data_IF_320814937211
#
_entry.id   IF_320814937211
#
_cell.length_a   1.000
_cell.length_b   1.000
_cell.length_c   1.000
_cell.angle_alpha   90.00
_cell.angle_beta   90.00
_cell.angle_gamma   90.00
#
_symmetry.space_group_name_H-M   'P 1'
#
loop_
_entity.id
_entity.type
_entity.pdbx_description
1 polymer ?
#
# COMPACT_ATOMS: atom_id res chain seq x y z
N UNK A 1 -13.80 -2.69 -7.91
CA UNK A 1 -13.52 -1.59 -8.92
C UNK A 1 -11.84 -1.29 -7.99
N UNK A 2 -11.39 -1.04 -9.04
CA UNK A 2 -9.61 -0.88 -8.75
C UNK A 2 -9.82 0.71 -8.30
N UNK A 3 -9.54 1.14 -6.65
CA UNK A 3 -9.51 2.45 -6.53
C UNK A 3 -8.80 3.40 -7.51
N UNK A 4 -9.77 4.23 -7.95
CA UNK A 4 -9.97 5.34 -8.48
C UNK A 4 -9.36 7.06 -7.90
N UNK A 5 -9.95 6.65 -7.01
CA UNK A 5 -9.65 8.37 -5.95
C UNK A 5 -8.80 8.02 -4.38
N UNK A 6 -8.09 9.22 -4.86
CA UNK A 6 -7.18 8.75 -3.13
C UNK A 6 -7.25 10.61 -2.17
N UNK A 7 -7.30 10.02 -1.01
CA UNK A 7 -7.72 11.39 -0.24
C UNK A 7 -6.29 12.03 -0.26
N UNK A 8 -6.70 13.54 -0.80
CA UNK A 8 -5.51 14.73 -0.46
C UNK A 8 -5.48 15.02 1.15
N UNK A 9 -3.93 15.22 1.74
CA UNK A 9 -4.02 15.76 2.54
C UNK A 9 -3.20 17.17 2.58
N UNK A 10 -3.01 17.84 3.83
CA UNK A 10 -1.62 18.77 3.95
C UNK A 10 -1.10 18.08 4.42
N UNK A 11 0.00 19.00 4.76
CA UNK A 11 1.24 18.64 5.76
C UNK A 11 1.35 17.73 7.19
N UNK A 12 -0.10 18.30 7.94
CA UNK A 12 -0.33 17.89 8.92
C UNK A 12 -1.42 16.73 9.07
N UNK A 13 -1.39 15.69 7.74
CA UNK A 13 -2.36 14.60 7.50
C UNK A 13 -3.56 14.67 7.29
N UNK A 14 -3.94 16.30 7.54
CA UNK A 14 -5.65 16.90 7.90
C UNK A 14 -6.29 16.30 5.98
N UNK A 15 -7.58 15.75 5.96
CA UNK A 15 -7.68 15.90 5.04
C UNK A 15 -8.26 17.22 3.89
N UNK A 16 -8.27 17.03 2.62
CA UNK A 16 -8.30 18.61 2.31
C UNK A 16 -9.21 18.20 1.09
N UNK A 17 -9.36 16.80 0.04
CA UNK A 17 -10.32 16.54 -0.48
C UNK A 17 -9.73 15.11 -1.32
N UNK A 18 -10.30 14.64 -2.29
CA UNK A 18 -10.12 13.78 -3.13
C UNK A 18 -9.86 14.09 -4.57
N UNK A 19 -8.89 13.11 -5.41
CA UNK A 19 -8.54 13.55 -6.37
C UNK A 19 -8.42 12.22 -7.21
N UNK A 20 -8.68 12.01 -8.54
CA UNK A 20 -8.13 10.51 -8.96
C UNK A 20 -6.07 10.28 -9.29
N UNK A 21 -6.48 8.83 -9.03
CA UNK A 21 -5.00 8.24 -8.53
C UNK A 21 -3.87 8.97 -8.96
N UNK A 22 -4.00 8.60 -10.43
CA UNK A 22 -3.03 8.93 -11.75
C UNK A 22 -2.76 10.43 -11.47
N UNK A 23 -3.81 11.57 -11.47
CA UNK A 23 -3.72 12.59 -11.97
C UNK A 23 -2.76 13.40 -10.38
N UNK A 24 -3.40 12.73 -8.88
CA UNK A 24 -2.57 13.33 -7.92
C UNK A 24 -0.92 12.53 -7.59
N UNK A 25 -0.83 11.49 -8.74
CA UNK A 25 0.68 11.69 -8.60
C UNK A 25 1.37 12.49 -9.75
N UNK A 26 0.86 12.44 -10.95
CA UNK A 26 1.16 13.61 -11.68
C UNK A 26 1.69 14.73 -11.37
N UNK A 27 0.44 15.43 -10.75
CA UNK A 27 0.33 16.64 -10.17
C UNK A 27 1.61 16.33 -8.76
N UNK A 28 2.26 15.35 -8.15
CA UNK A 28 2.47 15.21 -7.16
C UNK A 28 1.96 16.10 -5.91
N UNK A 29 0.84 16.19 -6.03
CA UNK A 29 -0.23 16.58 -4.70
C UNK A 29 0.13 15.44 -3.29
N UNK A 30 0.24 15.96 -2.03
CA UNK A 30 0.17 15.23 -0.94
C UNK A 30 -1.27 14.51 -0.61
N UNK A 31 -0.82 13.19 -0.50
CA UNK A 31 -1.99 12.28 -0.71
C UNK A 31 -1.74 11.22 0.33
N UNK A 32 -2.59 10.62 1.28
CA UNK A 32 -2.25 9.36 1.79
C UNK A 32 -2.35 8.24 1.98
N UNK A 33 -1.27 7.37 2.24
CA UNK A 33 -0.87 6.18 1.71
C UNK A 33 -0.69 5.29 3.08
N UNK A 34 -0.79 4.48 2.78
CA UNK A 34 -0.23 3.05 3.70
C UNK A 34 0.84 2.02 2.78
N UNK A 35 1.82 1.83 3.59
CA UNK A 35 2.76 1.42 3.73
C UNK A 35 2.31 -0.02 4.61
N UNK A 36 2.96 -1.36 4.23
CA UNK A 36 2.58 -2.09 4.99
C UNK A 36 4.05 -2.90 4.88
N UNK A 37 4.38 -3.45 6.05
CA UNK A 37 5.78 -4.45 6.19
C UNK A 37 5.07 -5.89 6.86
N UNK A 38 6.26 -6.47 6.26
CA UNK A 38 5.75 -7.91 6.40
C UNK A 38 6.61 -9.19 6.94
N UNK A 39 6.50 -9.30 8.30
CA UNK A 39 7.87 -9.94 9.09
C UNK A 39 7.75 -11.18 9.27
N UNK A 40 8.93 -12.45 8.71
CA UNK A 40 8.16 -13.71 9.40
C UNK A 40 8.93 -14.00 10.65
N UNK A 41 8.80 -15.12 11.79
CA UNK A 41 9.56 -15.55 12.50
C UNK A 41 10.95 -15.11 13.23
N UNK A 42 11.51 -14.80 12.15
CA UNK A 42 13.15 -15.11 12.56
C UNK A 42 13.16 -13.19 12.36
N UNK A 43 12.05 -12.09 12.24
CA UNK A 43 12.52 -10.84 11.86
C UNK A 43 12.95 -10.42 10.55
N UNK A 44 12.84 -11.38 9.65
CA UNK A 44 13.21 -11.02 8.44
C UNK A 44 12.34 -10.61 7.63
N UNK A 45 12.26 -9.40 6.70
CA UNK A 45 11.42 -8.36 5.96
C UNK A 45 11.30 -9.24 4.92
N UNK A 46 9.68 -9.49 4.37
CA UNK A 46 9.57 -9.63 3.25
C UNK A 46 9.29 -8.57 2.12
N UNK A 47 10.21 -8.48 0.73
CA UNK A 47 10.41 -7.55 0.13
C UNK A 47 9.99 -8.44 -1.60
N UNK A 48 9.40 -7.14 -2.18
CA UNK A 48 8.34 -7.71 -3.49
C UNK A 48 9.44 -7.06 -4.44
N UNK A 49 9.39 -7.79 -5.33
CA UNK A 49 9.66 -7.21 -7.10
C UNK A 49 8.45 -6.57 -7.95
N UNK A 50 8.14 -5.07 -8.05
CA UNK A 50 7.02 -4.64 -8.71
C UNK A 50 6.69 -5.41 -9.84
N UNK A 51 5.89 -6.01 -10.49
CA UNK A 51 5.00 -6.41 -11.75
C UNK A 51 6.31 -4.98 -13.50
N UNK A 52 6.52 -5.90 -14.00
CA UNK A 52 6.82 -4.64 -14.92
C UNK A 52 6.45 -3.71 -15.33
N UNK A 53 5.05 -4.06 -15.83
CA UNK A 53 3.90 -3.27 -16.41
C UNK A 53 3.30 -2.01 -15.40
N UNK A 54 3.69 -1.92 -14.42
CA UNK A 54 3.07 -1.04 -13.61
C UNK A 54 4.12 0.57 -13.81
N UNK A 55 2.40 1.34 -14.35
CA UNK A 55 3.22 2.90 -14.90
C UNK A 55 4.01 3.65 -13.87
N UNK A 56 3.56 3.28 -12.59
CA UNK A 56 4.97 3.79 -11.28
C UNK A 56 5.56 3.14 -11.07
N UNK A 57 6.87 2.80 -11.12
CA UNK A 57 7.87 2.09 -10.26
C UNK A 57 8.11 0.65 -10.74
N UNK A 58 7.79 0.08 -12.20
CA UNK A 58 7.49 -0.64 -12.60
C UNK A 58 8.92 -1.73 -12.29
N UNK A 59 9.15 -2.96 -12.33
CA UNK A 59 10.45 -3.71 -12.04
C UNK A 59 11.19 -3.63 -10.33
N UNK A 60 11.08 -2.57 -9.79
CA UNK A 60 12.17 -1.89 -9.02
C UNK A 60 11.40 -3.00 -7.85
N UNK A 61 12.69 -3.14 -6.95
CA UNK A 61 12.14 -3.72 -5.40
C UNK A 61 11.62 -2.59 -4.35
N UNK A 62 10.89 -3.17 -3.75
CA UNK A 62 9.94 -2.35 -2.61
C UNK A 62 9.88 -3.01 -1.36
N UNK A 63 9.36 -2.31 -0.67
CA UNK A 63 8.73 -3.28 1.00
C UNK A 63 7.76 -4.27 0.49
N UNK A 64 7.62 -4.33 1.52
CA UNK A 64 6.05 -5.54 1.29
C UNK A 64 4.71 -5.33 0.37
N UNK A 65 4.08 -4.26 0.61
CA UNK A 65 2.95 -3.74 -0.15
C UNK A 65 3.19 -2.17 0.48
N UNK A 66 2.46 -1.28 -0.54
CA UNK A 66 2.21 -0.25 -0.68
C UNK A 66 1.05 0.18 -1.01
N UNK A 67 -0.06 1.29 -0.44
CA UNK A 67 -1.63 1.24 -1.44
C UNK A 67 -2.54 2.62 -0.65
N UNK A 68 -3.14 2.77 -1.04
CA UNK A 68 -4.16 4.17 -0.92
C UNK A 68 -5.44 3.51 -0.38
N UNK A 69 -5.98 4.50 0.78
CA UNK A 69 -6.92 4.39 1.67
C UNK A 69 -8.17 4.78 0.47
N UNK A 70 -9.77 4.29 0.79
CA UNK A 70 -10.61 4.78 0.01
C UNK A 70 -11.00 5.42 0.61
N UNK A 71 -11.65 6.65 0.16
CA UNK A 71 -12.72 7.42 0.90
C UNK A 71 -13.29 6.66 1.61
N UNK A 72 -13.77 7.11 3.28
CA UNK A 72 -14.57 6.06 3.96
C UNK A 72 -13.56 5.08 4.46
N UNK A 73 -13.03 4.25 4.13
CA UNK A 73 -12.44 2.89 4.88
C UNK A 73 -11.36 3.71 6.20
N UNK A 74 -11.95 3.04 6.83
CA UNK A 74 -10.72 2.77 8.45
C UNK A 74 -9.88 2.12 8.50
N UNK A 75 -9.04 3.25 8.43
CA UNK A 75 -7.14 3.06 8.34
C UNK A 75 -6.87 1.64 8.76
N UNK A 76 -7.39 1.34 9.69
CA UNK A 76 -6.58 0.03 10.41
C UNK A 76 -6.70 -2.11 9.75
N UNK A 77 -8.14 -1.79 9.09
CA UNK A 77 -8.08 -3.31 8.93
C UNK A 77 -8.03 -3.85 7.13
N UNK A 78 -9.34 -2.75 6.79
CA UNK A 78 -9.86 -2.94 5.03
C UNK A 78 -8.09 -2.57 4.15
N UNK A 79 -7.27 -1.92 4.42
CA UNK A 79 -5.96 -1.55 3.72
C UNK A 79 -5.56 -2.25 3.89
N UNK A 80 -4.77 -2.92 5.12
CA UNK A 80 -3.88 -3.85 5.72
C UNK A 80 -4.22 -5.41 4.74
N UNK A 81 -5.51 -5.40 4.92
CA UNK A 81 -6.05 -7.13 4.24
C UNK A 81 -5.95 -6.46 3.01
N UNK A 82 -6.45 -5.36 2.34
CA UNK A 82 -6.27 -5.38 0.60
C UNK A 82 -4.84 -5.39 0.26
N UNK A 83 -4.21 -5.16 1.02
CA UNK A 83 -2.75 -4.78 0.49
C UNK A 83 -2.18 -6.76 0.67
N UNK A 84 -2.75 -7.41 1.78
CA UNK A 84 -2.05 -9.06 1.95
C UNK A 84 -2.92 -9.72 0.89
N UNK A 85 -4.42 -9.51 0.57
CA UNK A 85 -4.79 -10.54 -0.40
C UNK A 85 -4.33 -10.28 -1.13
N UNK A 86 -3.84 -9.17 -1.89
CA UNK A 86 -3.31 -8.88 -3.46
C UNK A 86 -2.22 -9.53 -3.64
N UNK A 87 -0.91 -9.50 -2.36
CA UNK A 87 -0.06 -10.48 -2.25
C UNK A 87 -0.18 -11.97 -2.31
N UNK A 88 -1.05 -12.06 -1.70
CA UNK A 88 -1.06 -14.00 -1.11
C UNK A 88 -1.80 -14.41 -2.50
N UNK A 89 -2.46 -13.88 -3.67
CA UNK A 89 -3.07 -13.97 -4.39
C UNK A 89 -1.85 -14.72 -5.85
N UNK A 90 -0.71 -13.94 -5.47
CA UNK A 90 0.85 -13.96 -5.86
C UNK A 90 1.69 -14.58 -5.70
N UNK A 91 1.34 -15.43 -4.42
CA UNK A 91 2.54 -16.27 -3.83
C UNK A 91 2.18 -18.04 -3.46
N UNK A 92 2.44 -18.58 -4.42
CA UNK A 92 2.41 -19.95 -4.77
C UNK A 92 2.74 -20.74 -3.35
N UNK A 93 2.83 -20.48 -2.23
CA UNK A 93 3.64 -21.09 -1.15
C UNK A 93 2.69 -20.77 0.20
N UNK A 94 1.53 -21.26 0.63
CA UNK A 94 0.95 -20.94 1.84
C UNK A 94 1.36 -21.05 3.08
N UNK A 95 2.70 -22.05 3.34
CA UNK A 95 3.33 -22.39 4.53
C UNK A 95 4.16 -21.50 4.97
N UNK A 96 4.21 -20.28 4.07
CA UNK A 96 5.46 -18.97 4.91
C UNK A 96 4.60 -18.22 5.76
N UNK A 97 3.26 -18.17 5.90
CA UNK A 97 1.70 -17.38 6.61
C UNK A 97 2.18 -17.71 7.96
N UNK A 98 2.02 -18.70 8.45
CA UNK A 98 1.79 -19.01 9.84
C UNK A 98 2.54 -18.21 11.29
N UNK A 99 3.64 -17.47 10.25
CA UNK A 99 4.21 -16.29 11.65
C UNK A 99 4.46 -15.01 11.37
N UNK A 100 3.61 -14.46 10.96
CA UNK A 100 3.51 -13.05 9.81
C UNK A 100 3.19 -11.86 11.13
N UNK A 101 4.64 -11.42 11.30
CA UNK A 101 3.84 -9.55 12.18
C UNK A 101 3.61 -8.85 11.31
N UNK A 102 2.64 -7.46 11.12
CA UNK A 102 2.43 -6.22 10.84
C UNK A 102 2.43 -5.44 11.32
N UNK A 103 3.59 -4.44 10.06
CA UNK A 103 3.67 -3.17 10.70
C UNK A 103 2.74 -1.97 9.45
N UNK A 104 2.17 -1.15 9.81
CA UNK A 104 1.69 -0.20 9.05
C UNK A 104 1.45 1.25 9.25
N UNK A 105 1.96 1.91 8.31
CA UNK A 105 2.18 3.45 8.64
C UNK A 105 1.56 4.20 7.36
N UNK A 106 0.94 5.78 8.03
CA UNK A 106 0.57 6.34 7.27
C UNK A 106 1.76 7.58 6.48
N UNK A 107 1.71 7.61 5.52
CA UNK A 107 2.78 8.65 5.04
C UNK A 107 1.77 9.79 3.91
N UNK A 108 2.44 10.49 3.89
CA UNK A 108 2.03 11.76 2.80
C UNK A 108 3.51 12.01 1.36
N UNK A 109 2.86 11.78 0.36
CA UNK A 109 3.78 11.64 -0.64
C UNK A 109 3.64 12.53 -1.69
#
# INVERSE_FOLDING_TARGET
MPLTEVILVDEADRPTGVMEKQEAHEKGLLHRAITVYVFNSRQQLLLQQRALDKYHSGGLWSNTCCSHHAPGEKTSQAGIVGCIRKWAALSANPHIYADLSISAGKWAY
#
